data_IF_882920323428
#
_entry.id   IF_882920323428
#
_cell.length_a   1.000
_cell.length_b   1.000
_cell.length_c   1.000
_cell.angle_alpha   90.00
_cell.angle_beta   90.00
_cell.angle_gamma   90.00
#
_symmetry.space_group_name_H-M   'P 1'
#
loop_
_entity.id
_entity.type
_entity.pdbx_description
1 polymer ?
#
# COMPACT_ATOMS: atom_id res chain seq x y z
N UNK A 1 -8.62 16.79 6.04
CA UNK A 1 -7.67 16.73 4.60
C UNK A 1 -6.45 16.25 5.26
N UNK A 2 -6.33 14.93 5.78
CA UNK A 2 -4.79 14.08 5.51
C UNK A 2 -3.64 14.85 5.11
N UNK A 3 -2.36 15.29 5.79
CA UNK A 3 -1.07 16.01 5.10
C UNK A 3 -0.39 14.97 4.49
N UNK A 4 -0.90 13.81 3.86
CA UNK A 4 0.03 12.28 3.90
C UNK A 4 0.39 12.16 2.48
N UNK A 5 -0.38 12.19 1.82
CA UNK A 5 -0.03 12.15 0.00
C UNK A 5 1.18 12.41 -0.27
N UNK A 6 1.62 13.78 -0.31
CA UNK A 6 3.07 14.16 -1.07
C UNK A 6 4.52 13.98 -0.71
N UNK A 7 4.70 13.23 0.53
CA UNK A 7 5.82 12.35 0.99
C UNK A 7 5.84 10.87 0.52
N UNK A 8 4.47 9.70 0.88
CA UNK A 8 4.22 8.95 0.68
C UNK A 8 4.67 8.81 -1.14
N UNK A 9 3.84 9.61 -2.14
CA UNK A 9 4.26 9.60 -3.50
C UNK A 9 5.56 9.16 -3.88
N UNK A 10 6.40 9.94 -3.03
CA UNK A 10 7.96 9.76 -3.44
C UNK A 10 8.57 8.63 -3.32
N UNK A 11 8.00 8.28 -1.75
CA UNK A 11 8.59 6.95 -1.57
C UNK A 11 7.95 5.78 -2.62
N UNK A 12 7.16 5.71 -2.75
CA UNK A 12 6.27 4.76 -4.08
C UNK A 12 7.26 4.55 -5.32
N UNK A 13 7.37 6.00 -5.88
CA UNK A 13 8.05 6.17 -6.82
C UNK A 13 9.46 5.81 -6.99
N UNK A 14 10.23 5.87 -5.72
CA UNK A 14 11.58 5.47 -5.65
C UNK A 14 11.84 3.81 -5.63
N UNK A 15 10.59 3.27 -5.71
CA UNK A 15 10.80 2.04 -5.93
C UNK A 15 10.14 1.61 -8.03
N UNK A 16 10.31 2.63 -8.05
CA UNK A 16 10.46 2.01 -9.81
C UNK A 16 11.36 3.03 -10.68
N UNK A 17 11.76 2.31 -11.54
CA UNK A 17 12.51 2.78 -12.99
C UNK A 17 11.66 3.50 -13.80
N UNK A 18 12.17 5.02 -13.98
CA UNK A 18 11.55 5.05 -15.23
C UNK A 18 12.20 4.68 -16.69
N UNK A 19 11.28 4.27 -17.08
CA UNK A 19 11.96 3.22 -18.95
C UNK A 19 11.95 4.54 -19.83
N UNK A 20 10.59 4.69 -19.92
CA UNK A 20 10.23 6.03 -21.88
C UNK A 20 8.93 6.78 -20.19
N UNK A 21 8.49 7.60 -21.30
CA UNK A 21 7.45 8.44 -21.44
C UNK A 21 6.42 8.01 -20.74
N UNK A 22 5.67 8.15 -19.27
CA UNK A 22 4.53 7.50 -18.53
C UNK A 22 5.05 6.30 -18.50
N UNK A 23 6.13 5.01 -18.80
CA UNK A 23 6.41 4.02 -18.69
C UNK A 23 7.46 3.71 -17.20
N UNK A 24 6.91 3.34 -16.16
CA UNK A 24 7.50 2.67 -15.18
C UNK A 24 7.74 1.38 -14.70
N UNK A 25 8.86 1.15 -14.61
CA UNK A 25 9.20 -0.47 -13.83
C UNK A 25 9.43 -0.88 -12.28
N UNK A 26 8.58 -1.53 -11.67
CA UNK A 26 8.88 -1.63 -10.21
C UNK A 26 10.29 -2.86 -10.22
N UNK A 27 11.19 -2.19 -9.58
CA UNK A 27 12.57 -2.60 -9.24
C UNK A 27 12.45 -4.20 -8.84
N UNK A 28 12.01 -4.66 -8.02
CA UNK A 28 11.74 -5.43 -7.49
C UNK A 28 10.93 -6.88 -7.86
N UNK A 29 10.01 -6.54 -8.77
CA UNK A 29 9.07 -7.53 -9.42
C UNK A 29 8.91 -7.39 -11.17
N UNK A 30 9.43 -6.26 -11.13
CA UNK A 30 9.82 -5.88 -12.91
C UNK A 30 8.29 -5.95 -13.33
N UNK A 31 7.32 -5.67 -12.50
CA UNK A 31 6.25 -5.09 -13.28
C UNK A 31 6.16 -3.19 -13.80
N UNK A 32 5.44 -3.82 -15.21
CA UNK A 32 5.38 -2.52 -15.71
C UNK A 32 4.06 -1.60 -15.91
N UNK A 33 4.20 -0.51 -15.25
CA UNK A 33 2.96 0.25 -15.22
C UNK A 33 3.20 1.61 -16.20
N UNK A 34 2.10 1.68 -16.51
CA UNK A 34 1.98 2.72 -17.94
C UNK A 34 0.94 3.79 -17.42
N UNK A 35 1.05 4.91 -18.01
CA UNK A 35 0.37 5.99 -17.87
C UNK A 35 -0.82 6.21 -18.18
N UNK A 36 -1.90 6.65 -17.96
CA UNK A 36 -2.02 7.65 -16.47
C UNK A 36 -2.39 6.33 -15.48
N UNK A 37 -1.15 6.32 -14.25
CA UNK A 37 -1.48 5.44 -13.21
C UNK A 37 -2.00 5.82 -11.71
N UNK A 38 -2.61 5.10 -11.00
CA UNK A 38 -2.95 5.65 -9.71
C UNK A 38 -2.43 5.17 -8.79
N UNK A 39 -2.33 5.36 -7.53
CA UNK A 39 -1.31 4.54 -6.71
C UNK A 39 -2.89 3.57 -5.66
N UNK A 40 -2.10 2.63 -5.43
CA UNK A 40 -3.15 1.44 -4.85
C UNK A 40 -2.34 0.73 -3.55
N UNK A 41 -3.21 -0.12 -3.34
CA UNK A 41 -2.63 -1.20 -1.95
C UNK A 41 -1.97 -2.56 -2.89
N UNK A 42 -1.27 -3.16 -2.36
CA UNK A 42 -1.25 -4.42 -2.80
C UNK A 42 -1.90 -5.23 -2.28
N UNK A 43 -2.45 -6.72 -2.94
CA UNK A 43 -3.19 -7.08 -2.74
C UNK A 43 -3.07 -7.64 -1.26
N UNK A 44 -3.96 -8.03 -0.12
CA UNK A 44 -4.25 -7.99 1.36
C UNK A 44 -3.61 -7.01 2.14
N UNK A 45 -3.28 -6.04 1.68
CA UNK A 45 -2.88 -4.55 2.13
C UNK A 45 -4.18 -3.78 2.34
N UNK A 46 -5.39 -3.91 1.52
CA UNK A 46 -6.32 -2.91 1.22
C UNK A 46 -7.02 -2.02 2.82
N UNK A 47 -7.06 -0.63 1.97
CA UNK A 47 -6.98 0.30 2.87
C UNK A 47 -8.33 -0.48 4.34
N UNK A 48 -9.41 -0.51 3.96
CA UNK A 48 -10.45 -1.30 4.45
C UNK A 48 -9.59 -2.41 5.62
N UNK A 49 -9.27 -2.99 5.54
CA UNK A 49 -8.29 -4.30 6.08
C UNK A 49 -7.13 -3.51 6.86
N UNK A 50 -6.41 -2.69 6.53
CA UNK A 50 -5.43 -2.14 7.92
C UNK A 50 -6.53 -1.18 8.51
N UNK A 51 -7.47 -0.40 8.29
CA UNK A 51 -8.47 0.59 9.28
C UNK A 51 -9.25 -1.06 10.32
N UNK A 52 -9.42 -1.83 9.78
CA UNK A 52 -10.22 -3.09 10.47
C UNK A 52 -9.35 -3.54 11.08
N UNK A 53 -8.10 -4.14 10.70
CA UNK A 53 -6.61 -4.22 11.54
C UNK A 53 -6.60 -3.31 13.21
N UNK A 54 -6.14 -2.30 13.25
CA UNK A 54 -6.22 -1.24 13.37
C UNK A 54 -6.95 -0.82 14.65
N UNK A 55 -8.20 -1.12 14.10
CA UNK A 55 -9.57 -1.21 15.07
C UNK A 55 -9.28 -2.37 16.20
N UNK A 56 -9.21 -3.37 15.56
CA UNK A 56 -9.31 -4.32 16.56
C UNK A 56 -7.89 -4.44 17.59
N UNK A 57 -6.83 -3.75 17.13
CA UNK A 57 -5.81 -3.53 17.67
C UNK A 57 -5.75 -2.43 18.84
N UNK A 58 -6.78 -1.39 18.49
CA UNK A 58 -6.92 -0.47 19.18
C UNK A 58 -6.18 0.86 18.96
N UNK A 59 -5.46 0.99 18.03
CA UNK A 59 -4.41 2.09 17.54
C UNK A 59 -5.66 3.34 17.37
N UNK A 60 -4.48 4.06 17.62
CA UNK A 60 -5.55 6.10 17.60
C UNK A 60 -5.02 6.22 16.05
N UNK A 61 -5.47 7.19 15.73
CA UNK A 61 -5.78 7.57 14.40
C UNK A 61 -4.18 8.63 14.04
N UNK A 62 -3.35 9.06 15.27
CA UNK A 62 -1.84 9.03 14.73
C UNK A 62 -0.86 7.72 14.39
N UNK A 63 -1.25 7.01 15.78
CA UNK A 63 -0.30 5.28 15.50
C UNK A 63 -0.71 4.67 14.19
N UNK A 64 -2.02 4.75 13.55
CA UNK A 64 -2.21 4.20 12.10
C UNK A 64 -1.68 5.15 11.18
N UNK A 65 -1.58 6.08 11.39
CA UNK A 65 -0.62 7.27 10.14
C UNK A 65 0.82 6.49 10.17
N UNK A 66 1.39 6.54 11.33
CA UNK A 66 2.44 6.59 11.25
C UNK A 66 2.51 4.81 10.97
N UNK A 67 2.28 4.00 11.39
CA UNK A 67 2.35 2.75 10.87
C UNK A 67 2.05 2.71 9.10
N UNK A 68 1.53 2.99 8.71
CA UNK A 68 1.19 3.65 7.07
C UNK A 68 2.06 4.26 6.73
N UNK A 69 2.85 5.19 7.23
CA UNK A 69 3.74 6.03 6.86
C UNK A 69 5.15 5.27 6.62
N UNK A 70 5.00 4.54 7.94
CA UNK A 70 6.75 3.24 7.74
C UNK A 70 6.53 2.46 6.79
N UNK A 71 5.90 2.13 6.24
CA UNK A 71 5.09 0.96 5.28
C UNK A 71 5.35 1.49 3.86
N UNK A 72 5.72 2.01 2.92
CA UNK A 72 5.84 2.62 1.29
C UNK A 72 5.65 0.96 0.57
N UNK A 73 6.17 0.32 1.16
CA UNK A 73 5.93 -1.10 0.35
C UNK A 73 4.73 -1.67 0.30
N UNK A 74 3.72 -1.35 1.22
CA UNK A 74 2.58 -2.13 1.03
C UNK A 74 1.66 -1.19 0.22
N UNK A 75 2.29 -0.22 -0.82
CA UNK A 75 1.40 0.30 -1.80
C UNK A 75 2.32 0.45 -3.31
N UNK A 76 1.64 0.07 -4.04
CA UNK A 76 2.18 0.27 -5.54
C UNK A 76 1.40 1.48 -6.77
N UNK A 77 2.51 1.14 -7.59
CA UNK A 77 1.64 2.20 -8.69
C UNK A 77 0.70 0.90 -9.36
N UNK A 78 -0.75 1.35 -9.50
CA UNK A 78 -1.54 0.05 -10.40
C UNK A 78 -1.68 0.89 -11.88
N UNK A 79 -1.97 0.18 -12.38
CA UNK A 79 -2.47 0.72 -13.99
C UNK A 79 -4.12 0.91 -14.12
N UNK A 80 -4.74 2.44 -14.04
CA UNK A 80 -5.90 2.71 -13.63
C UNK A 80 -6.56 1.91 -14.40
N UNK A 81 -6.53 0.93 -15.77
CA UNK A 81 -7.18 0.09 -16.26
C UNK A 81 -7.39 -1.47 -16.16
N UNK A 82 -6.34 -1.75 -15.16
CA UNK A 82 -6.46 -3.01 -14.16
C UNK A 82 -7.37 -2.93 -12.87
N UNK A 83 -7.27 -1.89 -12.59
CA UNK A 83 -7.72 -1.53 -11.15
C UNK A 83 -8.92 -1.24 -11.30
N UNK A 84 -8.96 -0.96 -12.54
CA UNK A 84 -10.93 -0.37 -12.64
C UNK A 84 -11.56 -2.10 -12.72
N UNK A 85 -10.69 -3.20 -13.26
CA UNK A 85 -11.72 -4.38 -13.93
C UNK A 85 -11.42 -5.63 -12.44
N UNK A 86 -11.53 -5.46 -11.20
CA UNK A 86 -11.40 -6.01 -10.30
C UNK A 86 -11.27 -7.68 -10.97
N UNK A 87 -10.00 -7.72 -11.74
CA UNK A 87 -10.11 -9.40 -12.34
C UNK A 87 -8.96 -10.13 -11.51
N UNK A 88 -8.26 -9.63 -9.94
CA UNK A 88 -7.91 -10.47 -9.31
C UNK A 88 -8.13 -9.81 -7.76
N UNK A 89 -9.47 -9.72 -7.62
CA UNK A 89 -9.85 -9.18 -6.04
C UNK A 89 -10.08 -10.96 -5.69
N UNK A 90 -9.31 -11.27 -4.70
CA UNK A 90 -10.01 -12.67 -4.16
C UNK A 90 -11.25 -12.07 -2.79
N UNK A 91 -12.44 -13.03 -3.70
CA UNK A 91 -13.50 -13.10 -2.77
C UNK A 91 -13.26 -13.90 -1.40
N UNK A 92 -13.27 -12.39 -0.59
CA UNK A 92 -13.33 -12.43 1.07
C UNK A 92 -13.06 -11.53 1.90
N UNK A 93 -12.97 -11.67 3.24
CA UNK A 93 -12.39 -10.86 4.71
C UNK A 93 -11.10 -11.65 5.20
N UNK A 94 -10.62 -12.87 4.12
CA UNK A 94 -9.89 -13.76 4.99
C UNK A 94 -7.79 -12.74 4.72
N UNK A 95 -7.33 -13.13 5.82
CA UNK A 95 -5.94 -12.62 5.80
C UNK A 95 -5.79 -10.98 6.59
N UNK A 96 -6.33 -10.63 7.74
CA UNK A 96 -6.41 -9.50 8.50
C UNK A 96 -5.10 -9.83 9.69
N UNK A 97 -4.76 -11.46 9.49
CA UNK A 97 -3.77 -11.91 10.77
C UNK A 97 -2.38 -11.79 10.33
N UNK A 98 -1.37 -11.10 9.02
CA UNK A 98 -0.60 -10.87 8.70
C UNK A 98 -0.25 -9.40 9.10
N UNK A 99 -1.60 -8.24 8.73
CA UNK A 99 -1.29 -6.91 9.23
C UNK A 99 -1.55 -6.59 10.58
N UNK A 100 -2.52 -8.29 10.79
CA UNK A 100 -2.24 -7.53 12.83
C UNK A 100 -0.86 -8.00 13.27
N UNK A 101 -0.27 -8.67 13.19
CA UNK A 101 0.91 -9.15 13.72
C UNK A 101 1.90 -8.43 12.90
N UNK A 102 2.12 -7.68 12.16
CA UNK A 102 2.87 -6.85 11.65
C UNK A 102 2.52 -5.36 12.32
N UNK A 103 1.64 -4.72 12.35
CA UNK A 103 1.32 -3.79 13.60
C UNK A 103 1.42 -3.84 14.77
N UNK A 104 1.38 -5.00 15.43
CA UNK A 104 1.85 -5.46 16.80
C UNK A 104 3.22 -5.54 16.65
N UNK A 105 4.04 -6.19 15.58
CA UNK A 105 5.14 -5.65 15.48
C UNK A 105 5.94 -4.71 15.74
N UNK A 106 5.37 -3.42 15.12
CA UNK A 106 5.76 -2.31 14.86
C UNK A 106 5.64 -1.83 16.66
N UNK A 107 4.43 -1.87 16.84
CA UNK A 107 3.56 -1.44 18.29
C UNK A 107 4.66 -1.82 19.19
N UNK A 108 5.70 -3.05 19.35
CA UNK A 108 6.67 -3.55 19.79
C UNK A 108 7.93 -3.28 19.74
N UNK A 109 8.24 -2.07 18.75
CA UNK A 109 9.69 -1.66 18.20
C UNK A 109 10.20 -2.14 16.81
N UNK A 110 9.69 -2.75 16.19
CA UNK A 110 9.92 -3.58 15.20
C UNK A 110 9.89 -3.17 13.82
N UNK A 111 10.79 -2.44 13.47
CA UNK A 111 11.22 -1.77 12.00
C UNK A 111 10.48 -2.30 11.13
#
# INVERSE_FOLDING_TARGET
>A
MPFVFIHYKKNILSQYDQVSDNVLLHKETGEIVNGPFDIGHIPGWEHRRLEEAAKKLGLTRQEFNDYVNSRPNIFRLENRSENRSHRNEMPGKGNILDIKQDMRNFMNGGK
#
